data_IF_067384342708
#
_entry.id   IF_067384342708
#
_cell.length_a   1.000
_cell.length_b   1.000
_cell.length_c   1.000
_cell.angle_alpha   90.00
_cell.angle_beta   90.00
_cell.angle_gamma   90.00
#
_symmetry.space_group_name_H-M   'P 1'
#
loop_
_entity.id
_entity.type
_entity.pdbx_description
1 polymer ?
#
# COMPACT_ATOMS: atom_id res chain seq x y z
N UNK A 1 7.66 -20.26 -4.41
CA UNK A 1 7.73 -19.13 -4.38
C UNK A 1 7.10 -18.79 -2.68
N UNK A 2 7.45 -18.21 -2.01
CA UNK A 2 6.48 -17.84 -0.88
C UNK A 2 5.71 -17.00 -1.13
N UNK A 3 4.55 -17.36 -0.84
CA UNK A 3 3.47 -16.52 -1.09
C UNK A 3 3.18 -15.17 0.10
N UNK A 4 3.23 -13.79 -0.43
CA UNK A 4 3.53 -12.92 0.25
C UNK A 4 2.85 -12.84 1.37
N UNK A 5 3.77 -12.29 2.94
CA UNK A 5 3.17 -12.48 4.08
C UNK A 5 2.29 -11.13 4.03
N UNK A 6 1.17 -11.18 4.96
CA UNK A 6 0.40 -10.31 4.92
C UNK A 6 1.06 -8.64 5.50
N UNK A 7 2.30 -9.51 6.44
CA UNK A 7 2.85 -8.45 7.17
C UNK A 7 4.06 -7.20 6.15
N UNK A 8 4.19 -7.97 5.22
CA UNK A 8 5.38 -7.34 4.43
C UNK A 8 3.97 -6.76 3.52
N UNK A 9 2.98 -6.68 3.06
CA UNK A 9 2.22 -5.96 2.28
C UNK A 9 1.78 -4.62 3.33
N UNK A 10 1.14 -5.02 4.41
CA UNK A 10 1.17 -4.13 5.35
C UNK A 10 1.97 -2.94 5.53
N UNK A 11 3.48 -3.63 6.06
CA UNK A 11 4.59 -2.79 6.04
C UNK A 11 4.61 -1.75 4.27
N UNK A 12 5.05 -2.37 3.67
CA UNK A 12 4.74 -1.49 2.22
C UNK A 12 3.33 -0.57 2.01
N UNK A 13 2.59 -0.97 2.70
CA UNK A 13 1.06 -0.24 2.60
C UNK A 13 1.51 1.32 3.52
N UNK A 14 1.82 0.87 4.67
CA UNK A 14 2.24 1.91 5.72
C UNK A 14 3.15 3.13 5.06
N UNK A 15 4.19 2.65 4.77
CA UNK A 15 5.24 3.07 3.88
C UNK A 15 4.46 4.33 3.22
N UNK A 16 4.06 3.70 2.34
CA UNK A 16 3.25 4.37 1.43
C UNK A 16 2.39 5.57 1.67
N UNK A 17 1.36 4.95 2.60
CA UNK A 17 0.65 6.28 3.12
C UNK A 17 1.48 7.48 4.06
N UNK A 18 2.00 6.62 4.45
CA UNK A 18 2.99 7.71 5.90
C UNK A 18 3.79 8.47 4.40
N UNK A 19 4.01 8.50 3.47
CA UNK A 19 5.29 9.05 2.84
C UNK A 19 4.34 10.06 1.72
N UNK A 20 2.81 9.71 1.38
CA UNK A 20 2.04 10.36 0.94
C UNK A 20 1.24 11.27 1.67
N UNK A 21 1.41 11.10 2.93
CA UNK A 21 0.28 12.12 4.05
C UNK A 21 1.69 13.14 4.44
N UNK A 22 3.14 12.42 4.61
CA UNK A 22 4.01 13.66 4.44
C UNK A 22 3.98 15.02 3.89
N UNK A 23 4.13 14.08 2.49
CA UNK A 23 4.43 15.57 0.98
C UNK A 23 2.95 16.17 1.46
N UNK A 24 1.69 15.37 1.64
CA UNK A 24 0.62 16.50 1.96
C UNK A 24 0.70 17.36 2.56
N UNK A 25 1.29 17.32 3.99
CA UNK A 25 1.39 17.78 4.83
C UNK A 25 1.85 18.91 5.08
N UNK A 26 3.41 19.03 4.23
CA UNK A 26 4.29 19.83 3.60
C UNK A 26 3.63 20.64 2.40
N UNK A 27 3.01 20.41 1.96
CA UNK A 27 2.74 21.16 0.26
C UNK A 27 1.14 22.18 0.59
N UNK A 28 0.10 21.59 1.35
CA UNK A 28 -0.94 22.08 1.39
C UNK A 28 -1.49 22.34 3.04
N UNK A 29 -1.16 22.29 4.18
CA UNK A 29 -1.82 22.09 5.67
C UNK A 29 -2.66 21.30 5.59
N UNK A 30 -3.48 20.54 5.27
CA UNK A 30 -4.39 19.68 4.81
C UNK A 30 -5.32 20.12 6.70
N UNK A 31 -6.15 19.86 6.75
CA UNK A 31 -6.79 19.85 7.70
C UNK A 31 -6.65 18.21 8.38
N UNK A 32 -6.60 17.89 9.70
CA UNK A 32 -6.04 16.93 10.27
C UNK A 32 -7.02 15.36 9.85
N UNK A 33 -8.26 15.74 9.88
CA UNK A 33 -8.92 14.81 9.68
C UNK A 33 -8.96 14.12 7.96
N UNK A 34 -8.69 15.25 6.69
CA UNK A 34 -8.75 15.41 5.17
C UNK A 34 -7.20 14.08 5.49
N UNK A 35 -6.16 14.30 6.33
CA UNK A 35 -5.01 13.73 6.05
C UNK A 35 -5.25 12.28 6.85
N UNK A 36 -6.10 11.73 7.61
CA UNK A 36 -6.40 10.53 8.21
C UNK A 36 -7.08 10.00 7.24
N UNK A 37 -8.45 10.28 6.48
CA UNK A 37 -9.02 10.09 5.20
C UNK A 37 -8.36 9.10 4.16
N UNK A 38 -7.38 10.38 3.88
CA UNK A 38 -6.50 10.19 2.61
C UNK A 38 -5.36 9.42 3.01
N UNK A 39 -5.04 9.16 4.08
CA UNK A 39 -3.87 8.11 4.71
C UNK A 39 -4.49 6.56 4.97
N UNK A 40 -6.11 6.78 5.21
CA UNK A 40 -6.96 5.15 5.09
C UNK A 40 -6.85 4.81 3.74
N UNK A 41 -7.15 5.73 3.15
CA UNK A 41 -8.05 4.96 1.79
C UNK A 41 -6.38 4.88 1.09
N UNK A 42 -5.20 5.24 0.95
CA UNK A 42 -3.85 5.06 0.21
C UNK A 42 -3.47 3.85 0.98
N UNK A 43 -3.26 3.56 1.73
CA UNK A 43 -2.98 2.02 2.76
C UNK A 43 -4.04 1.42 2.36
N UNK A 44 -5.04 1.42 2.89
CA UNK A 44 -5.67 -0.07 1.90
C UNK A 44 -5.92 -0.60 1.18
N UNK A 45 -5.61 0.67 -0.30
CA UNK A 45 -5.94 0.87 -1.46
C UNK A 45 -4.46 -0.24 -2.17
N UNK A 46 -3.46 0.39 -0.97
CA UNK A 46 -2.05 0.01 -1.86
C UNK A 46 -2.10 -1.56 -0.63
N UNK A 47 -2.27 -1.59 0.09
CA UNK A 47 -2.04 -3.07 0.88
C UNK A 47 -2.70 -3.84 0.25
N UNK A 48 -4.04 -4.13 -0.20
CA UNK A 48 -4.98 -4.60 -0.50
C UNK A 48 -4.65 -5.35 -2.54
N UNK A 49 -4.39 -4.02 -2.72
CA UNK A 49 -3.89 -4.24 -4.36
C UNK A 49 -2.63 -4.32 -4.54
N UNK A 50 -1.40 -4.04 -3.88
CA UNK A 50 0.14 -4.69 -3.78
C UNK A 50 -0.04 -6.36 -3.65
N UNK A 51 -0.88 -6.80 -2.54
CA UNK A 51 -0.82 -8.37 -2.52
C UNK A 51 -1.37 -8.53 -3.47
N UNK A 52 -2.85 -8.37 -4.13
CA UNK A 52 -3.11 -8.77 -4.79
C UNK A 52 -2.43 -9.08 -6.59
N UNK A 53 -1.66 -7.84 -6.77
CA UNK A 53 -0.95 -7.95 -7.83
C UNK A 53 0.05 -8.86 -8.03
N UNK A 54 1.01 -8.97 -6.09
CA UNK A 54 2.02 -10.20 -6.32
C UNK A 54 1.82 -11.28 -6.10
N UNK A 55 0.18 -11.67 -5.61
CA UNK A 55 -0.28 -13.19 -5.88
C UNK A 55 -0.86 -13.02 -7.45
N UNK A 56 -0.69 -12.02 -7.97
CA UNK A 56 -1.08 -13.08 -9.71
C UNK A 56 -0.39 -12.88 -10.14
N UNK A 57 1.28 -11.85 -10.12
CA UNK A 57 2.27 -12.44 -10.61
C UNK A 57 3.32 -13.72 -10.68
N UNK A 58 3.03 -13.93 -9.16
CA UNK A 58 3.60 -14.96 -8.46
C UNK A 58 3.04 -16.65 -8.95
N UNK A 59 1.20 -16.55 -9.63
CA UNK A 59 0.72 -17.28 -10.45
C UNK A 59 1.06 -17.34 -11.52
N UNK A 60 0.85 -16.30 -12.34
CA UNK A 60 1.65 -16.62 -13.78
C UNK A 60 3.30 -16.90 -13.97
N UNK A 61 4.09 -16.83 -12.89
CA UNK A 61 5.60 -17.40 -12.63
C UNK A 61 5.38 -18.67 -12.58
N UNK A 62 4.35 -19.27 -11.32
CA UNK A 62 4.49 -21.15 -11.26
C UNK A 62 3.41 -21.54 -12.98
N UNK A 63 2.87 -20.84 -13.89
CA UNK A 63 2.00 -21.17 -14.79
C UNK A 63 3.15 -21.15 -16.25
N UNK A 64 4.05 -20.77 -16.20
CA UNK A 64 5.57 -20.72 -16.88
C UNK A 64 6.22 -21.34 -16.60
N UNK A 65 6.46 -22.64 -15.47
CA UNK A 65 7.31 -23.58 -15.07
C UNK A 65 6.46 -24.84 -15.47
#
# INVERSE_FOLDING_TARGET
MQRMSWKQSAISGLLFAVGISLWDLFRHSPEMGELATRFAFSFVTFTVGYRFILNRLARREAQDR
#
